data_IF_428134448471
#
_entry.id   IF_428134448471
#
_cell.length_a   1.000
_cell.length_b   1.000
_cell.length_c   1.000
_cell.angle_alpha   90.00
_cell.angle_beta   90.00
_cell.angle_gamma   90.00
#
_symmetry.space_group_name_H-M   'P 1'
#
loop_
_entity.id
_entity.type
_entity.pdbx_description
1 polymer ?
#
# COMPACT_ATOMS: atom_id res chain seq x y z
N UNK A 1 -13.31 37.21 43.76
CA UNK A 1 -13.54 36.13 43.47
C UNK A 1 -13.16 35.81 41.90
N UNK A 2 -12.00 35.41 41.75
CA UNK A 2 -11.40 35.50 40.14
C UNK A 2 -11.30 34.16 39.54
N UNK A 3 -12.19 33.91 38.64
CA UNK A 3 -12.48 32.78 37.92
C UNK A 3 -11.34 32.36 37.49
N UNK A 4 -10.40 31.32 37.72
CA UNK A 4 -9.44 30.33 36.82
C UNK A 4 -9.64 30.50 35.27
N UNK A 5 -8.87 31.08 34.75
CA UNK A 5 -9.01 30.95 32.99
C UNK A 5 -8.26 29.79 33.01
N UNK A 6 -9.06 29.09 32.44
CA UNK A 6 -8.96 27.56 31.61
C UNK A 6 -8.22 27.32 30.53
N UNK A 7 -7.03 27.75 30.74
CA UNK A 7 -6.06 28.07 29.68
C UNK A 7 -6.35 26.36 28.99
N UNK A 8 -6.75 25.59 27.63
CA UNK A 8 -6.72 24.72 27.01
C UNK A 8 -5.74 24.74 26.18
N UNK A 9 -4.37 24.09 26.82
CA UNK A 9 -3.25 23.95 26.21
C UNK A 9 -3.67 22.29 25.19
N UNK A 10 -3.77 22.79 24.05
CA UNK A 10 -3.73 22.34 22.79
C UNK A 10 -2.68 21.44 23.17
N UNK A 11 -2.38 20.41 23.55
CA UNK A 11 -1.08 19.27 23.23
C UNK A 11 -1.29 19.37 21.92
N UNK A 12 0.03 20.00 21.38
CA UNK A 12 0.49 19.96 20.12
C UNK A 12 0.75 18.67 19.74
N UNK A 13 -0.08 17.69 18.97
CA UNK A 13 0.50 16.52 18.83
C UNK A 13 1.33 16.29 17.53
N UNK A 14 2.59 16.13 17.87
CA UNK A 14 4.34 15.83 17.65
C UNK A 14 3.93 14.85 15.88
N UNK A 15 3.82 15.68 14.94
CA UNK A 15 3.54 14.61 13.42
C UNK A 15 4.33 14.02 13.52
N UNK A 16 4.00 12.81 12.71
CA UNK A 16 4.40 11.49 12.76
C UNK A 16 5.78 11.24 12.39
N UNK A 17 6.52 12.08 11.64
CA UNK A 17 7.59 12.19 10.89
C UNK A 17 8.42 13.28 11.79
N UNK A 18 8.52 13.94 12.62
CA UNK A 18 8.78 14.91 13.60
C UNK A 18 10.59 14.17 14.14
N UNK A 19 11.92 14.71 13.83
CA UNK A 19 13.39 14.00 13.91
C UNK A 19 13.66 13.06 13.16
N UNK A 20 12.95 12.62 12.06
CA UNK A 20 12.90 11.45 11.04
C UNK A 20 13.05 12.25 9.88
N UNK A 21 14.78 11.63 9.60
CA UNK A 21 14.72 11.56 7.74
C UNK A 21 13.74 11.27 6.80
N UNK A 22 12.97 12.36 6.17
CA UNK A 22 11.82 11.77 5.60
C UNK A 22 12.31 12.43 4.20
N UNK A 23 12.29 11.61 2.98
CA UNK A 23 13.17 11.91 1.90
C UNK A 23 12.62 10.80 1.02
N UNK A 24 13.27 10.75 -0.26
CA UNK A 24 13.51 9.87 -1.41
C UNK A 24 14.44 8.26 -0.85
N UNK A 25 13.64 7.12 -0.55
CA UNK A 25 13.98 6.13 -0.56
C UNK A 25 14.34 5.57 -1.54
N UNK A 26 16.08 4.71 -1.33
CA UNK A 26 16.40 3.52 -2.46
C UNK A 26 14.93 2.87 -2.86
N UNK A 27 14.84 2.35 -4.30
CA UNK A 27 13.97 0.90 -4.28
C UNK A 27 14.55 -0.36 -3.99
N UNK A 28 13.62 -1.33 -3.82
CA UNK A 28 14.15 -2.61 -3.10
C UNK A 28 14.86 -3.14 -4.45
N UNK A 29 16.42 -3.96 -3.53
CA UNK A 29 16.78 -4.86 -4.57
C UNK A 29 16.47 -6.21 -4.93
N UNK A 30 16.43 -6.79 -5.81
CA UNK A 30 15.89 -8.39 -6.27
C UNK A 30 15.54 -9.23 -4.83
N UNK A 31 16.79 -8.95 -4.10
CA UNK A 31 17.34 -9.63 -3.20
C UNK A 31 16.80 -9.17 -2.05
N UNK A 32 16.20 -8.32 -1.78
CA UNK A 32 15.32 -7.83 -0.29
C UNK A 32 13.93 -8.48 -0.72
N UNK A 33 13.67 -8.04 -2.32
CA UNK A 33 12.12 -8.29 -2.62
C UNK A 33 11.99 -10.20 -2.31
N UNK A 34 12.92 -10.56 -2.47
CA UNK A 34 12.71 -12.14 -2.04
C UNK A 34 12.56 -12.58 -0.48
N UNK A 35 13.50 -11.44 -0.28
CA UNK A 35 13.41 -11.69 1.34
C UNK A 35 12.33 -11.64 2.24
N UNK A 36 11.65 -10.47 1.66
CA UNK A 36 10.36 -9.96 2.11
C UNK A 36 9.33 -11.19 1.92
N UNK A 37 8.83 -11.57 0.52
CA UNK A 37 8.35 -12.70 -0.14
C UNK A 37 8.47 -14.09 0.70
N UNK A 38 9.66 -14.21 0.83
CA UNK A 38 9.68 -15.63 2.15
C UNK A 38 9.15 -15.20 3.14
N UNK A 39 9.29 -14.18 4.08
CA UNK A 39 9.12 -13.78 5.37
C UNK A 39 7.36 -13.68 5.60
N UNK A 40 6.91 -13.19 4.48
CA UNK A 40 5.39 -13.32 4.22
C UNK A 40 4.66 -14.61 4.22
N UNK A 41 5.36 -15.76 3.39
CA UNK A 41 4.98 -16.90 3.30
C UNK A 41 5.23 -17.82 4.54
N UNK A 42 6.45 -17.75 4.94
CA UNK A 42 6.51 -18.30 6.04
C UNK A 42 5.93 -18.13 7.51
N UNK A 43 5.25 -16.74 7.39
CA UNK A 43 4.15 -16.34 8.51
C UNK A 43 2.63 -16.82 8.18
N UNK A 44 2.47 -17.33 6.92
CA UNK A 44 0.94 -17.59 5.95
C UNK A 44 0.09 -16.04 5.97
N UNK A 45 1.09 -14.89 5.86
CA UNK A 45 0.36 -13.55 5.74
C UNK A 45 -0.43 -13.17 4.28
N UNK A 46 -1.54 -13.72 3.71
CA UNK A 46 -1.44 -14.39 2.48
C UNK A 46 -1.76 -12.71 2.16
N UNK A 47 -2.96 -12.38 3.09
CA UNK A 47 -3.29 -10.63 2.35
C UNK A 47 -2.05 -9.87 2.20
N UNK A 48 -0.77 -9.54 3.04
CA UNK A 48 0.30 -8.72 3.22
C UNK A 48 0.88 -9.46 2.13
N UNK A 49 1.18 -10.46 1.48
CA UNK A 49 2.29 -11.17 0.43
C UNK A 49 1.02 -10.87 -1.04
N UNK A 50 0.20 -10.81 -0.82
CA UNK A 50 -0.78 -10.13 -1.85
C UNK A 50 -0.50 -8.84 -2.50
N UNK A 51 -0.44 -7.96 -1.38
CA UNK A 51 -0.63 -6.64 -0.94
C UNK A 51 0.61 -6.03 -1.51
N UNK A 52 1.85 -7.17 -1.32
CA UNK A 52 3.10 -6.65 -1.26
C UNK A 52 3.49 -6.82 -2.81
N UNK A 53 3.07 -7.51 -3.44
CA UNK A 53 3.26 -8.56 -5.00
C UNK A 53 2.43 -7.34 -5.94
N UNK A 54 1.24 -7.14 -5.42
CA UNK A 54 0.03 -6.23 -6.35
C UNK A 54 1.00 -4.61 -6.11
N UNK A 55 1.42 -3.64 -5.17
CA UNK A 55 2.69 -3.02 -4.63
C UNK A 55 3.83 -2.73 -5.77
N UNK A 56 4.28 -3.68 -5.63
CA UNK A 56 5.70 -4.34 -6.75
C UNK A 56 5.15 -4.05 -8.11
N UNK A 57 3.99 -4.39 -8.69
CA UNK A 57 3.66 -4.56 -9.99
C UNK A 57 3.21 -2.99 -10.42
N UNK A 58 2.35 -2.45 -9.75
CA UNK A 58 1.20 -1.47 -9.57
C UNK A 58 1.91 -0.59 -9.30
N UNK A 59 2.83 -0.10 -8.76
CA UNK A 59 3.83 1.11 -8.20
C UNK A 59 2.40 1.86 -7.73
N UNK A 60 1.48 1.74 -7.09
CA UNK A 60 0.80 2.70 -6.28
C UNK A 60 1.13 2.67 -5.32
N UNK A 61 0.39 4.40 -5.32
CA UNK A 61 0.30 4.92 -3.38
C UNK A 61 -0.11 4.06 -2.19
N UNK A 62 0.09 3.82 -1.07
CA UNK A 62 -0.36 3.05 -0.71
C UNK A 62 -1.92 3.29 -0.27
N UNK A 63 -2.05 4.65 -0.40
CA UNK A 63 -3.74 4.79 -0.07
C UNK A 63 -4.69 4.51 -1.42
N UNK A 64 -3.72 4.50 -2.34
CA UNK A 64 -4.89 3.55 -3.84
C UNK A 64 -5.01 2.11 -3.73
N UNK A 65 -3.54 1.38 -3.24
CA UNK A 65 -3.85 0.03 -3.50
C UNK A 65 -4.36 -0.31 -2.18
N UNK A 66 -4.46 -0.15 -0.96
CA UNK A 66 -5.32 -0.53 -0.46
C UNK A 66 -6.85 0.15 -0.46
N UNK A 67 -7.38 0.57 -1.41
CA UNK A 67 -8.73 0.90 -1.69
C UNK A 67 -8.95 -0.01 -2.97
N UNK A 68 -8.04 -0.91 -3.42
CA UNK A 68 -8.62 -1.94 -4.57
C UNK A 68 -9.75 -2.78 -4.08
N UNK A 69 -10.45 -3.02 -5.69
CA UNK A 69 -11.51 -3.93 -5.22
C UNK A 69 -11.61 -5.08 -5.77
N UNK A 70 -12.30 -5.96 -5.31
CA UNK A 70 -12.52 -7.52 -6.29
C UNK A 70 -12.45 -6.47 -7.85
N UNK A 71 -13.14 -6.05 -8.48
CA UNK A 71 -13.74 -5.93 -9.66
C UNK A 71 -12.55 -5.07 -10.02
N UNK A 72 -12.01 -4.59 -9.67
CA UNK A 72 -10.85 -4.07 -10.38
C UNK A 72 -9.70 -4.68 -11.19
N UNK A 73 -9.62 -5.90 -10.38
CA UNK A 73 -8.21 -6.73 -10.63
C UNK A 73 -9.28 -8.29 -11.51
N UNK A 74 -10.23 -8.70 -10.90
CA UNK A 74 -10.74 -10.09 -11.14
C UNK A 74 -12.44 -9.01 -12.50
N UNK A 75 -12.03 -10.30 -13.57
CA UNK A 75 -13.31 -10.66 -14.37
C UNK A 75 -13.50 -12.03 -14.53
N UNK A 76 -15.10 -12.07 -14.70
CA UNK A 76 -15.48 -13.30 -15.01
C UNK A 76 -14.71 -14.69 -14.33
N UNK A 77 -14.61 -14.19 -13.09
CA UNK A 77 -13.95 -15.34 -12.37
C UNK A 77 -12.38 -15.74 -12.65
N UNK A 78 -11.87 -14.81 -13.31
CA UNK A 78 -10.50 -15.13 -13.21
C UNK A 78 -9.70 -13.34 -12.77
N UNK A 79 -8.74 -13.66 -12.72
CA UNK A 79 -7.64 -12.49 -12.24
C UNK A 79 -7.35 -11.60 -13.80
N UNK A 80 -7.45 -10.54 -13.69
CA UNK A 80 -7.13 -10.18 -15.13
C UNK A 80 -5.27 -10.18 -15.40
N UNK A 81 -5.31 -9.76 -16.26
CA UNK A 81 -3.62 -9.43 -16.68
C UNK A 81 -3.09 -8.29 -16.57
N UNK A 82 -4.00 -7.15 -16.43
CA UNK A 82 -4.02 -5.99 -16.68
C UNK A 82 -4.91 -5.48 -15.93
N UNK A 83 -4.88 -4.30 -15.13
CA UNK A 83 -6.16 -3.83 -13.64
C UNK A 83 -6.21 -1.78 -14.28
N UNK A 84 -7.19 -1.47 -13.80
CA UNK A 84 -7.23 -0.09 -14.18
C UNK A 84 -7.61 0.30 -12.96
N UNK A 85 -7.00 1.91 -12.24
CA UNK A 85 -7.16 2.02 -11.16
C UNK A 85 -6.87 3.29 -11.11
N UNK A 86 -8.30 4.04 -10.35
CA UNK A 86 -8.10 5.70 -10.10
C UNK A 86 -7.27 6.05 -9.43
N UNK A 87 -6.45 6.95 -9.53
CA UNK A 87 -5.29 7.31 -8.56
C UNK A 87 -6.37 8.95 -7.87
N UNK A 88 -6.40 8.82 -6.62
CA UNK A 88 -6.95 9.23 -5.44
C UNK A 88 -6.52 10.76 -5.75
N UNK A 89 -4.97 11.02 -5.89
CA UNK A 89 -4.57 12.75 -6.07
C UNK A 89 -4.87 12.91 -7.36
N UNK A 90 -5.09 12.77 -8.26
CA UNK A 90 -4.69 13.02 -9.54
C UNK A 90 -6.35 13.00 -10.57
N UNK A 91 -6.95 12.13 -9.74
CA UNK A 91 -8.63 11.60 -10.66
C UNK A 91 -7.97 10.69 -11.68
N UNK A 92 -7.19 10.80 -12.23
CA UNK A 92 -6.43 9.60 -13.53
C UNK A 92 -6.34 8.50 -13.34
N UNK A 93 -6.95 7.91 -14.33
CA UNK A 93 -6.81 5.93 -14.71
C UNK A 93 -5.55 5.81 -14.81
N UNK A 94 -4.90 4.87 -14.23
CA UNK A 94 -3.46 4.39 -14.02
C UNK A 94 -3.79 2.66 -14.67
N UNK A 95 -3.17 2.43 -15.60
CA UNK A 95 -3.12 0.97 -16.09
C UNK A 95 -1.83 0.34 -15.98
N UNK A 96 -1.76 -0.81 -15.43
CA UNK A 96 -0.94 -1.52 -15.00
C UNK A 96 -1.01 -3.37 -15.16
N UNK A 97 0.29 -3.65 -15.33
CA UNK A 97 0.00 -5.21 -15.47
C UNK A 97 0.26 -6.40 -14.60
N UNK A 98 -0.54 -7.18 -13.96
CA UNK A 98 -0.01 -8.00 -13.23
C UNK A 98 0.38 -9.46 -13.61
N UNK A 99 1.22 -9.44 -13.04
CA UNK A 99 2.59 -10.45 -13.44
C UNK A 99 1.91 -11.97 -12.69
N UNK A 100 3.03 -13.28 -13.07
CA UNK A 100 2.36 -14.18 -12.95
C UNK A 100 2.57 -14.31 -11.41
N UNK A 101 3.02 -13.97 -10.67
CA UNK A 101 3.55 -14.80 -9.30
C UNK A 101 2.40 -13.51 -8.62
N UNK A 102 2.12 -12.47 -8.87
CA UNK A 102 0.93 -11.88 -8.60
C UNK A 102 -0.08 -12.22 -8.44
N UNK A 103 -1.04 -12.45 -9.68
CA UNK A 103 -1.88 -13.54 -10.11
C UNK A 103 -2.11 -14.84 -8.83
N UNK A 104 -0.79 -15.54 -8.92
CA UNK A 104 -1.01 -16.49 -8.24
C UNK A 104 -1.20 -16.00 -6.58
N UNK A 105 -0.06 -15.19 -6.12
CA UNK A 105 -1.01 -14.49 -4.76
C UNK A 105 -1.85 -14.18 -4.37
N UNK A 106 -2.73 -13.50 -5.06
CA UNK A 106 -4.17 -13.17 -5.03
C UNK A 106 -5.21 -14.16 -5.29
N UNK A 107 -4.65 -15.62 -5.53
CA UNK A 107 -5.25 -16.82 -5.41
C UNK A 107 -5.34 -17.53 -4.16
N UNK A 108 -4.15 -17.45 -3.60
CA UNK A 108 -3.82 -18.29 -2.43
C UNK A 108 -4.12 -18.11 -1.51
#
# INVERSE_FOLDING_TARGET
MDMPENTLASHKRQVWNAGRTVGAKRALKPKQIWEIRFYLNQRCRLRDRALFDLAIDSKLRGCDLVQIKIGDIVSGGQIRTRAIVMQQKTGRPVQFELLPDTRTSLLA
#
